data_IF_629977400771
#
_entry.id   IF_629977400771
#
_cell.length_a   1.000
_cell.length_b   1.000
_cell.length_c   1.000
_cell.angle_alpha   90.00
_cell.angle_beta   90.00
_cell.angle_gamma   90.00
#
_symmetry.space_group_name_H-M   'P 1'
#
loop_
_entity.id
_entity.type
_entity.pdbx_description
1 polymer ?
#
# COMPACT_ATOMS: atom_id res chain seq x y z
N UNK A 1 -30.99 -48.21 -1.96
CA UNK A 1 -30.66 -47.49 -0.75
C UNK A 1 -29.78 -47.14 -0.07
N UNK A 2 -28.97 -47.68 -1.08
CA UNK A 2 -27.06 -47.58 -0.42
C UNK A 2 -26.73 -46.68 -1.07
N UNK A 3 -26.97 -46.82 -3.01
CA UNK A 3 -26.18 -45.74 -3.81
C UNK A 3 -26.38 -44.21 -3.21
N UNK A 4 -27.33 -43.88 -2.77
CA UNK A 4 -27.33 -42.50 -2.42
C UNK A 4 -26.76 -41.86 -0.86
N UNK A 5 -26.08 -42.77 -0.54
CA UNK A 5 -25.59 -42.42 0.71
C UNK A 5 -23.93 -42.30 0.27
N UNK A 6 -23.48 -43.16 -0.74
CA UNK A 6 -22.40 -42.66 -1.19
C UNK A 6 -21.78 -41.36 -1.82
N UNK A 7 -22.91 -41.09 -2.53
CA UNK A 7 -22.95 -40.09 -3.51
C UNK A 7 -22.46 -38.61 -2.80
N UNK A 8 -22.97 -38.59 -1.57
CA UNK A 8 -23.23 -37.15 -0.77
C UNK A 8 -21.58 -37.05 0.01
N UNK A 9 -20.93 -38.12 0.54
CA UNK A 9 -19.99 -38.65 1.14
C UNK A 9 -18.82 -37.84 0.39
N UNK A 10 -18.41 -38.28 -1.03
CA UNK A 10 -17.70 -38.49 -2.22
C UNK A 10 -17.46 -36.40 -2.53
N UNK A 11 -18.73 -36.36 -2.45
CA UNK A 11 -18.50 -34.90 -2.67
C UNK A 11 -18.08 -33.30 -1.35
N UNK A 12 -18.85 -34.18 0.11
CA UNK A 12 -18.13 -33.54 1.25
C UNK A 12 -16.52 -33.71 1.12
N UNK A 13 -16.04 -35.03 0.88
CA UNK A 13 -14.69 -35.36 1.17
C UNK A 13 -13.90 -34.57 0.06
N UNK A 14 -14.24 -34.54 -1.01
CA UNK A 14 -13.87 -33.46 -2.30
C UNK A 14 -13.75 -31.98 -1.39
N UNK A 15 -14.60 -31.76 -1.14
CA UNK A 15 -14.81 -29.93 -0.68
C UNK A 15 -13.75 -29.53 0.30
N UNK A 16 -13.62 -30.26 1.81
CA UNK A 16 -12.54 -30.81 2.43
C UNK A 16 -11.27 -30.50 1.70
N UNK A 17 -11.12 -30.86 0.91
CA UNK A 17 -9.88 -31.42 0.40
C UNK A 17 -9.61 -30.32 -0.61
N UNK A 18 -10.13 -29.41 -0.81
CA UNK A 18 -10.32 -28.41 -1.76
C UNK A 18 -9.92 -26.99 -1.02
N UNK A 19 -11.29 -26.86 0.40
CA UNK A 19 -10.57 -25.87 1.14
C UNK A 19 -9.06 -26.12 2.09
N UNK A 20 -9.13 -27.35 2.13
CA UNK A 20 -7.51 -27.18 3.30
C UNK A 20 -6.10 -27.16 1.72
N UNK A 21 -6.75 -27.28 0.38
CA UNK A 21 -5.51 -26.26 -0.34
C UNK A 21 -5.66 -25.26 -0.62
N UNK A 22 -6.55 -24.69 -0.59
CA UNK A 22 -6.61 -23.41 -0.86
C UNK A 22 -6.15 -22.65 0.36
N UNK A 23 -5.99 -23.10 1.55
CA UNK A 23 -5.48 -22.61 3.33
C UNK A 23 -4.21 -22.67 3.20
N UNK A 24 -3.88 -23.80 2.49
CA UNK A 24 -2.46 -24.57 2.09
C UNK A 24 -1.34 -23.26 1.31
N UNK A 25 -2.22 -22.99 0.64
CA UNK A 25 -1.29 -22.11 -0.50
C UNK A 25 -1.71 -20.80 -0.05
N UNK A 26 -2.77 -20.26 0.27
CA UNK A 26 -3.16 -19.23 1.25
C UNK A 26 -1.78 -18.98 2.22
N UNK A 27 -0.98 -19.54 3.16
CA UNK A 27 -0.58 -20.04 4.13
C UNK A 27 0.85 -19.58 3.32
N UNK A 28 1.07 -20.39 2.13
CA UNK A 28 2.20 -20.65 1.26
C UNK A 28 2.44 -19.43 0.48
N UNK A 29 1.57 -18.57 0.01
CA UNK A 29 1.02 -17.13 -0.46
C UNK A 29 1.62 -15.94 0.45
N UNK A 30 1.36 -16.42 2.06
CA UNK A 30 1.22 -15.45 3.36
C UNK A 30 3.04 -15.37 3.42
N UNK A 31 3.36 -16.28 3.52
CA UNK A 31 5.04 -16.87 3.91
C UNK A 31 5.99 -16.12 2.69
N UNK A 32 5.43 -16.88 1.53
CA UNK A 32 6.53 -15.87 0.39
C UNK A 32 6.04 -14.55 0.47
N UNK A 33 5.02 -13.82 0.76
CA UNK A 33 5.52 -12.28 0.59
C UNK A 33 5.76 -11.88 1.78
N UNK A 34 5.94 -12.46 3.29
CA UNK A 34 6.29 -12.42 4.14
C UNK A 34 8.43 -12.17 3.78
N UNK A 35 8.33 -13.09 3.08
CA UNK A 35 9.84 -13.40 3.15
C UNK A 35 10.30 -12.15 1.77
N UNK A 36 9.33 -11.87 0.74
CA UNK A 36 9.91 -11.06 -0.62
C UNK A 36 9.89 -9.70 0.13
N UNK A 37 8.77 -9.46 1.13
CA UNK A 37 8.69 -8.32 1.76
C UNK A 37 10.14 -7.51 3.07
N UNK A 38 10.16 -8.84 3.55
CA UNK A 38 11.54 -8.94 4.63
C UNK A 38 12.37 -8.52 3.40
N UNK A 39 12.92 -9.59 2.42
CA UNK A 39 13.87 -9.00 1.94
C UNK A 39 14.41 -7.58 1.20
N UNK A 40 12.86 -7.07 0.72
CA UNK A 40 12.88 -5.64 0.21
C UNK A 40 13.50 -4.50 1.12
N UNK A 41 12.98 -4.94 2.66
CA UNK A 41 13.09 -3.92 3.55
C UNK A 41 14.38 -4.22 4.38
N UNK A 42 15.18 -5.34 4.47
CA UNK A 42 16.52 -5.46 4.81
C UNK A 42 17.40 -4.88 3.88
N UNK A 43 17.11 -4.75 2.58
CA UNK A 43 18.10 -4.40 1.79
C UNK A 43 17.80 -3.00 1.57
N UNK A 44 16.52 -1.88 2.28
CA UNK A 44 16.52 -0.83 2.15
C UNK A 44 17.25 0.01 3.44
N UNK A 45 17.11 -1.30 4.35
CA UNK A 45 17.72 -0.79 5.44
C UNK A 45 19.13 -0.88 5.93
N UNK A 46 19.67 -1.68 5.05
CA UNK A 46 21.63 -1.63 4.74
C UNK A 46 21.89 -0.55 3.73
N UNK A 47 20.92 0.34 3.46
CA UNK A 47 21.79 1.80 2.67
C UNK A 47 21.23 2.79 3.34
N UNK A 48 20.39 3.02 4.14
CA UNK A 48 19.75 3.94 4.92
C UNK A 48 19.60 3.74 6.37
N UNK A 49 20.42 4.59 7.02
CA UNK A 49 20.51 4.43 8.60
C UNK A 49 18.86 4.81 9.28
N UNK A 50 17.80 4.93 8.39
CA UNK A 50 17.10 5.06 8.51
C UNK A 50 16.14 4.46 9.88
N UNK A 51 15.83 4.70 10.69
CA UNK A 51 14.77 4.14 12.23
C UNK A 51 13.78 4.02 11.85
N UNK A 52 13.11 4.74 10.45
CA UNK A 52 11.27 4.13 9.79
C UNK A 52 11.28 3.26 9.62
N UNK A 53 12.47 2.49 8.82
CA UNK A 53 12.10 0.94 8.33
C UNK A 53 11.63 0.38 9.42
N UNK A 54 12.62 0.47 10.17
CA UNK A 54 12.52 -0.68 11.56
C UNK A 54 11.19 -0.53 11.79
N UNK A 55 10.80 0.58 11.94
CA UNK A 55 9.22 0.97 12.75
C UNK A 55 7.93 0.58 11.75
N UNK A 56 7.56 0.91 10.36
CA UNK A 56 7.00 0.81 9.36
C UNK A 56 6.92 -0.66 9.08
N UNK A 57 8.76 -1.59 8.76
CA UNK A 57 8.45 -2.76 7.99
C UNK A 57 7.06 -3.68 8.78
N UNK A 58 7.10 -3.64 10.38
CA UNK A 58 6.62 -4.83 11.03
C UNK A 58 5.46 -4.22 10.25
N UNK A 59 4.56 -3.22 10.16
CA UNK A 59 3.35 -3.10 9.96
C UNK A 59 2.77 -3.26 8.73
N UNK A 60 3.98 -2.77 7.59
CA UNK A 60 3.82 -3.36 6.75
C UNK A 60 3.27 -4.87 5.98
N UNK A 61 4.49 -5.86 6.74
CA UNK A 61 4.12 -7.36 6.77
C UNK A 61 2.80 -7.89 7.42
N UNK A 62 2.38 -7.22 8.55
CA UNK A 62 1.41 -7.59 9.08
C UNK A 62 -0.05 -6.68 8.21
N UNK A 63 0.19 -5.82 7.49
CA UNK A 63 -1.12 -5.26 6.91
C UNK A 63 -1.01 -6.56 5.62
N UNK A 64 -0.09 -6.88 4.98
CA UNK A 64 -0.17 -7.35 3.38
C UNK A 64 -0.65 -9.39 4.03
N UNK A 65 0.34 -9.47 5.46
CA UNK A 65 -0.19 -10.54 5.48
C UNK A 65 -2.05 -10.77 5.72
N UNK A 66 -2.89 -10.04 6.90
CA UNK A 66 -3.80 -9.85 7.06
C UNK A 66 -4.53 -9.63 5.67
N UNK A 67 -4.30 -9.12 4.50
CA UNK A 67 -5.47 -9.07 3.09
C UNK A 67 -5.10 -10.39 2.94
N UNK A 68 -4.00 -10.63 2.57
CA UNK A 68 -4.18 -12.48 2.14
C UNK A 68 -4.67 -13.08 2.80
N UNK A 69 -4.76 -13.29 4.27
CA UNK A 69 -5.40 -14.32 5.11
C UNK A 69 -7.26 -14.03 4.81
N UNK A 70 -7.63 -12.40 4.50
CA UNK A 70 -9.08 -12.00 4.55
C UNK A 70 -9.61 -12.59 3.29
N UNK A 71 -8.36 -12.42 2.26
CA UNK A 71 -8.94 -12.92 0.63
C UNK A 71 -8.76 -14.85 0.51
N UNK A 72 -8.05 -15.39 1.40
CA UNK A 72 -7.85 -17.00 1.33
C UNK A 72 -9.08 -17.61 2.35
N UNK A 73 -9.48 -16.84 3.17
CA UNK A 73 -10.52 -17.21 4.06
C UNK A 73 -12.09 -16.75 3.09
N UNK A 74 -12.21 -15.85 2.24
CA UNK A 74 -13.20 -15.89 1.30
C UNK A 74 -13.30 -16.99 0.08
N UNK A 75 -12.00 -16.79 0.00
CA UNK A 75 -12.17 -18.20 -1.46
C UNK A 75 -12.42 -19.41 -0.81
N UNK A 76 -11.88 -19.58 0.41
CA UNK A 76 -12.38 -21.05 1.29
C UNK A 76 -13.50 -21.22 1.60
N UNK A 77 -14.34 -19.94 1.91
CA UNK A 77 -15.25 -20.01 1.70
C UNK A 77 -16.26 -20.14 1.20
N UNK A 78 -15.84 -19.51 -0.11
CA UNK A 78 -16.61 -19.70 -1.33
C UNK A 78 -16.69 -21.18 -2.09
N UNK A 79 -15.63 -21.87 -1.90
CA UNK A 79 -15.70 -23.37 -2.41
C UNK A 79 -16.18 -24.06 -1.28
N UNK A 80 -16.23 -23.94 0.25
CA UNK A 80 -17.51 -24.55 1.28
C UNK A 80 -18.68 -24.82 0.69
N UNK A 81 -19.11 -23.53 -0.31
CA UNK A 81 -20.19 -23.23 -0.50
C UNK A 81 -20.71 -22.14 -0.08
N UNK A 82 -20.42 -21.56 0.83
CA UNK A 82 -21.03 -20.44 1.32
C UNK A 82 -21.40 -18.86 0.73
N UNK A 83 -22.40 -18.51 0.37
CA UNK A 83 -22.20 -17.11 -0.19
C UNK A 83 -21.75 -16.22 0.32
N UNK A 84 -20.56 -15.48 -0.32
CA UNK A 84 -19.73 -14.48 0.11
C UNK A 84 -19.66 -13.37 -0.80
N UNK A 85 -20.88 -13.57 -0.88
CA UNK A 85 -21.03 -12.07 -1.39
C UNK A 85 -21.39 -10.40 -0.90
N UNK A 86 -21.95 -11.17 0.51
CA UNK A 86 -21.85 -9.79 1.58
C UNK A 86 -20.39 -9.23 1.92
N UNK A 87 -19.81 -10.22 2.27
CA UNK A 87 -18.33 -10.49 2.65
C UNK A 87 -17.51 -9.82 1.75
N UNK A 88 -17.44 -9.75 0.49
CA UNK A 88 -16.90 -9.45 -0.59
C UNK A 88 -17.19 -7.58 -0.97
N UNK A 89 -18.78 -7.58 -0.86
CA UNK A 89 -19.13 -6.07 -1.14
C UNK A 89 -18.65 -5.71 0.28
N UNK A 90 -18.43 -5.78 1.88
CA UNK A 90 -17.81 -4.87 3.11
C UNK A 90 -16.65 -5.05 2.77
N UNK A 91 -16.06 -5.71 1.87
CA UNK A 91 -14.10 -5.68 1.45
C UNK A 91 -13.85 -4.74 0.95
N UNK A 92 -14.58 -4.95 0.14
CA UNK A 92 -14.69 -3.79 -1.08
C UNK A 92 -14.88 -2.04 -0.85
N UNK A 93 -16.37 -2.13 -0.20
CA UNK A 93 -16.59 -0.49 0.52
C UNK A 93 -15.68 -0.63 1.89
N UNK A 94 -14.96 -0.67 2.68
CA UNK A 94 -13.72 -1.37 3.18
C UNK A 94 -12.73 -0.73 3.00
N UNK A 95 -12.38 -1.13 1.39
CA UNK A 95 -10.85 -1.05 0.91
C UNK A 95 -11.24 0.30 0.10
N UNK A 96 -12.87 0.65 -0.33
CA UNK A 96 -12.73 1.92 -0.92
C UNK A 96 -12.59 3.32 0.15
N UNK A 97 -12.86 2.56 1.29
CA UNK A 97 -12.70 3.92 2.44
C UNK A 97 -11.21 3.92 2.87
N UNK A 98 -10.82 3.22 2.57
CA UNK A 98 -9.12 2.96 3.20
C UNK A 98 -8.14 4.05 1.64
N UNK A 99 -8.91 3.58 0.54
CA UNK A 99 -8.27 4.33 -0.30
C UNK A 99 -8.31 6.05 -0.83
N UNK A 100 -10.02 5.81 0.25
CA UNK A 100 -10.30 7.32 -0.02
C UNK A 100 -9.22 8.09 1.06
N UNK A 101 -9.09 7.33 2.19
CA UNK A 101 -8.16 7.86 3.62
C UNK A 101 -6.63 8.21 2.86
N UNK A 102 -6.45 7.18 2.23
CA UNK A 102 -4.94 7.04 2.02
C UNK A 102 -4.60 8.23 0.60
N UNK A 103 -5.70 8.78 -0.11
CA UNK A 103 -5.92 9.48 -1.50
C UNK A 103 -4.51 10.86 -1.72
N UNK A 104 -4.28 11.45 -0.33
CA UNK A 104 -3.83 12.55 -0.27
C UNK A 104 -2.08 12.34 -0.10
N UNK A 105 -2.15 11.31 0.75
CA UNK A 105 -0.80 10.27 0.98
C UNK A 105 -0.02 9.90 -0.57
N UNK A 106 -1.19 9.07 -1.48
CA UNK A 106 -0.23 8.84 -2.53
C UNK A 106 -0.65 10.01 -3.33
N UNK A 107 -1.37 10.85 -3.59
CA UNK A 107 -1.12 12.33 -4.63
C UNK A 107 0.18 12.79 -4.38
N UNK A 108 0.77 13.05 -2.37
CA UNK A 108 1.81 14.07 -2.29
C UNK A 108 3.31 12.59 -2.83
N UNK A 109 3.15 11.66 -2.69
CA UNK A 109 4.12 10.77 -3.31
C UNK A 109 3.80 10.85 -4.94
N UNK A 110 3.59 11.10 -5.67
CA UNK A 110 3.15 10.95 -7.35
C UNK A 110 3.33 12.25 -7.91
N UNK A 111 3.35 13.30 -6.63
CA UNK A 111 3.82 14.79 -6.90
C UNK A 111 5.19 14.87 -6.72
N UNK A 112 6.06 14.13 -5.69
CA UNK A 112 7.51 13.86 -5.78
C UNK A 112 7.98 13.28 -6.58
N UNK A 113 7.35 12.50 -7.37
CA UNK A 113 8.05 11.78 -8.67
C UNK A 113 7.98 12.46 -9.89
N UNK A 114 6.87 13.14 -9.95
CA UNK A 114 6.40 14.62 -10.91
C UNK A 114 7.73 15.27 -11.02
N UNK A 115 8.21 15.74 -9.93
CA UNK A 115 8.73 17.18 -9.62
C UNK A 115 10.08 16.13 -9.98
N UNK A 116 10.86 15.29 -9.59
CA UNK A 116 11.89 14.00 -9.55
C UNK A 116 12.25 14.05 -11.25
N UNK A 117 11.28 13.57 -12.05
CA UNK A 117 10.87 13.64 -13.51
C UNK A 117 10.94 14.88 -14.39
N UNK A 118 10.10 15.45 -14.19
CA UNK A 118 10.31 17.01 -15.23
C UNK A 118 10.94 17.84 -14.61
N UNK A 119 11.58 17.73 -13.31
CA UNK A 119 12.80 18.90 -12.96
C UNK A 119 12.30 20.20 -13.06
N UNK A 120 10.27 20.57 -12.90
CA UNK A 120 10.22 21.94 -13.24
C UNK A 120 11.47 22.97 -12.11
N UNK A 121 12.01 22.60 -11.12
CA UNK A 121 12.77 23.24 -10.55
C UNK A 121 13.97 22.07 -9.37
N UNK A 122 15.18 22.87 -9.17
CA UNK A 122 15.74 22.01 -8.70
C UNK A 122 15.95 21.99 -7.37
N UNK A 123 16.84 21.69 -6.39
CA UNK A 123 17.69 21.88 -4.79
C UNK A 123 17.91 22.86 -5.07
N UNK A 124 18.05 23.94 -4.71
CA UNK A 124 18.68 25.48 -4.70
C UNK A 124 18.09 26.60 -5.31
N UNK A 125 17.04 26.29 -6.21
CA UNK A 125 15.77 27.36 -7.29
C UNK A 125 15.35 27.94 -6.27
N UNK A 126 15.21 29.52 -6.77
CA UNK A 126 14.21 30.12 -6.49
C UNK A 126 12.67 30.01 -6.86
N UNK A 127 12.13 29.88 -5.81
CA UNK A 127 10.43 29.49 -6.37
C UNK A 127 9.45 30.06 -6.41
N UNK A 128 8.36 30.37 -6.82
CA UNK A 128 7.10 31.23 -5.74
C UNK A 128 6.31 29.78 -6.17
N UNK A 129 5.85 29.55 -5.09
CA UNK A 129 3.96 28.37 -4.93
C UNK A 129 3.30 28.68 -4.19
N UNK A 130 1.83 29.24 -4.00
CA UNK A 130 0.85 29.47 -3.44
C UNK A 130 0.97 30.65 -2.75
N UNK A 131 2.02 31.64 -2.96
CA UNK A 131 2.13 32.93 -2.58
C UNK A 131 3.38 33.05 -1.61
N UNK A 132 4.66 31.31 -1.73
CA UNK A 132 5.52 31.77 -0.89
C UNK A 132 6.35 31.35 -1.83
N UNK A 133 7.60 32.96 -1.38
CA UNK A 133 8.75 32.96 -2.28
C UNK A 133 9.70 32.35 -1.36
N UNK A 134 10.87 31.55 -1.66
CA UNK A 134 11.63 30.85 -1.23
C UNK A 134 12.82 30.08 -1.92
N UNK A 135 13.99 29.84 -1.88
CA UNK A 135 14.87 28.36 -2.11
C UNK A 135 14.30 27.45 -1.67
N UNK A 136 14.53 26.29 -2.66
CA UNK A 136 14.73 24.81 -2.16
C UNK A 136 15.17 24.64 -1.92
N UNK A 137 15.37 23.85 -0.49
CA UNK A 137 16.27 23.07 0.13
C UNK A 137 16.30 21.92 0.15
N UNK A 138 15.24 21.02 -0.01
CA UNK A 138 15.27 19.82 -0.08
C UNK A 138 14.04 19.67 -0.94
N UNK A 139 13.70 18.51 -1.96
CA UNK A 139 13.16 17.38 -2.41
C UNK A 139 13.09 16.40 -1.94
N UNK A 140 11.66 16.13 -0.78
CA UNK A 140 11.40 14.69 -0.11
C UNK A 140 10.85 14.06 -1.26
N UNK A 141 10.24 12.73 -0.53
CA UNK A 141 9.12 12.03 -0.89
C UNK A 141 7.61 11.96 -1.00
N UNK A 142 7.49 13.08 -0.08
CA UNK A 142 6.06 13.16 0.07
C UNK A 142 5.81 15.20 0.05
N UNK A 143 7.17 15.50 0.71
CA UNK A 143 6.91 16.81 1.01
C UNK A 143 7.95 17.83 0.09
N UNK A 144 7.93 18.81 -0.03
CA UNK A 144 9.28 19.78 -0.26
C UNK A 144 9.58 20.69 0.73
N UNK A 145 10.86 20.93 1.57
CA UNK A 145 11.13 22.32 2.57
C UNK A 145 11.63 23.20 1.56
N UNK A 146 11.43 24.52 1.60
CA UNK A 146 11.06 25.72 1.05
C UNK A 146 12.19 26.78 1.77
N UNK A 147 13.03 27.40 2.00
CA UNK A 147 13.75 28.78 2.85
C UNK A 147 12.57 29.97 2.25
N UNK A 148 11.48 30.36 3.07
CA UNK A 148 11.84 32.21 2.35
C UNK A 148 12.64 33.21 2.36
N UNK A 149 12.08 33.93 2.08
CA UNK A 149 13.25 35.03 2.02
C UNK A 149 13.49 35.87 3.52
N UNK A 150 12.55 35.74 4.41
CA UNK A 150 13.36 36.08 5.94
C UNK A 150 13.45 34.68 6.50
N UNK A 151 14.56 33.88 6.25
CA UNK A 151 14.78 32.77 6.76
C UNK A 151 13.92 31.89 7.45
N UNK A 152 13.08 31.76 6.67
CA UNK A 152 11.66 30.95 7.40
C UNK A 152 11.98 29.61 7.13
N UNK A 153 11.95 28.17 7.31
CA UNK A 153 11.55 26.83 6.43
C UNK A 153 9.74 26.46 6.54
N UNK A 154 9.80 26.44 5.01
CA UNK A 154 8.20 26.09 5.13
C UNK A 154 8.29 24.48 4.53
N UNK A 155 7.51 23.86 4.74
CA UNK A 155 7.00 22.60 3.74
C UNK A 155 5.97 22.56 3.13
N UNK A 156 6.05 22.31 2.02
CA UNK A 156 4.93 22.18 1.26
C UNK A 156 5.02 20.74 0.21
N UNK A 157 3.68 20.34 0.89
CA UNK A 157 3.05 18.79 0.26
C UNK A 157 3.25 19.10 -1.04
N UNK A 158 4.10 18.18 -1.61
CA UNK A 158 4.58 17.86 -3.44
C UNK A 158 3.21 17.99 -4.44
N UNK A 159 1.80 17.12 -4.22
CA UNK A 159 0.98 17.80 -4.71
C UNK A 159 1.04 19.11 -5.43
N UNK A 160 0.85 20.40 -3.96
CA UNK A 160 0.55 21.55 -4.73
C UNK A 160 1.31 22.02 -5.75
N UNK A 161 2.62 21.50 -5.81
CA UNK A 161 3.39 21.72 -7.11
C UNK A 161 3.01 21.29 -8.41
N UNK A 162 2.20 20.24 -8.44
CA UNK A 162 1.21 19.13 -9.64
C UNK A 162 -0.18 20.34 -9.80
N UNK A 163 -0.65 20.44 -8.88
CA UNK A 163 -1.86 21.19 -8.76
C UNK A 163 -2.05 22.70 -8.81
N UNK A 164 -0.67 23.74 -8.88
CA UNK A 164 -0.72 24.99 -8.79
C UNK A 164 0.39 25.41 -9.72
N UNK A 165 0.75 26.79 -10.02
CA UNK A 165 1.26 27.33 -10.99
C UNK A 165 2.81 27.20 -10.38
N UNK A 166 3.82 26.74 -10.80
CA UNK A 166 5.47 27.22 -9.92
C UNK A 166 5.85 28.24 -11.26
N UNK A 167 6.03 29.19 -10.36
CA UNK A 167 7.10 30.26 -11.27
C UNK A 167 8.76 30.05 -10.30
N UNK A 168 9.85 29.87 -11.44
CA UNK A 168 11.07 29.49 -11.22
C UNK A 168 12.00 31.28 -11.84
#
# INVERSE_FOLDING_TARGET
YTSLVFDGSGDTIRQIFEVAIILDLTWLASRLLDAIVGSLLLRSAARSESSMINQIGPILRKTVRSVVWILGVITAMNNAGFDVAAMLAGVGIGGLAMAMAAKDFVANIFGGITVFVDKPFKVGDRIVVNGIDGTVQEIGIRSSRIITLQGRMVTIPNNSFTNSPVEN
#
